data_IF_814962281787
#
_entry.id   IF_814962281787
#
_cell.length_a   1.000
_cell.length_b   1.000
_cell.length_c   1.000
_cell.angle_alpha   90.00
_cell.angle_beta   90.00
_cell.angle_gamma   90.00
#
_symmetry.space_group_name_H-M   'P 1'
#
loop_
_entity.id
_entity.type
_entity.pdbx_description
1 polymer ?
#
# COMPACT_ATOMS: atom_id res chain seq x y z
N UNK A 1 25.85 -3.97 -1.80
CA UNK A 1 23.94 -3.47 -1.95
C UNK A 1 23.60 -3.22 -0.58
N UNK A 2 22.47 -2.34 -0.74
CA UNK A 2 21.88 -1.40 0.35
C UNK A 2 20.90 -2.73 0.56
N UNK A 3 19.88 -3.42 0.16
CA UNK A 3 18.64 -4.28 -0.01
C UNK A 3 19.46 -5.71 0.20
N UNK A 4 19.01 -6.89 0.86
CA UNK A 4 19.16 -8.34 0.46
C UNK A 4 18.28 -8.45 2.05
N UNK A 5 17.85 -10.31 1.76
CA UNK A 5 17.21 -10.54 2.48
C UNK A 5 17.91 -11.37 4.35
N UNK A 6 19.19 -11.71 3.95
CA UNK A 6 20.45 -11.45 4.44
C UNK A 6 19.99 -10.41 5.83
N UNK A 7 19.97 -9.07 5.56
CA UNK A 7 19.69 -8.14 6.17
C UNK A 7 18.64 -7.68 6.59
N UNK A 8 17.21 -7.93 6.09
CA UNK A 8 16.01 -8.11 6.37
C UNK A 8 15.48 -8.73 7.85
N UNK A 9 16.33 -9.00 8.96
CA UNK A 9 16.03 -9.43 10.33
C UNK A 9 15.05 -8.66 10.75
N UNK A 10 13.84 -9.02 11.04
CA UNK A 10 12.66 -8.57 11.87
C UNK A 10 12.27 -7.37 11.55
N UNK A 11 12.09 -7.48 10.26
CA UNK A 11 11.20 -6.70 9.33
C UNK A 11 10.70 -7.21 8.39
N UNK A 12 10.40 -7.98 8.08
CA UNK A 12 9.04 -8.50 7.92
C UNK A 12 7.62 -8.61 8.26
N UNK A 13 6.42 -7.93 7.60
CA UNK A 13 5.07 -7.87 7.98
C UNK A 13 4.84 -8.24 7.54
N UNK A 14 3.52 -9.23 8.25
CA UNK A 14 2.27 -9.79 7.49
C UNK A 14 1.84 -8.91 6.79
N UNK A 15 1.08 -9.58 5.12
CA UNK A 15 0.13 -8.67 4.45
C UNK A 15 -1.15 -8.74 4.96
N UNK A 16 -1.22 -7.46 5.92
CA UNK A 16 -2.16 -7.13 6.76
C UNK A 16 -3.27 -5.92 5.87
N UNK A 17 -4.79 -6.33 6.40
CA UNK A 17 -5.84 -6.03 5.65
C UNK A 17 -6.25 -4.92 5.90
N UNK A 18 -5.22 -3.97 5.72
CA UNK A 18 -5.97 -2.40 6.18
C UNK A 18 -6.54 -1.68 6.44
N UNK A 19 -7.82 -1.96 5.09
CA UNK A 19 -8.89 -1.47 4.47
C UNK A 19 -10.40 -2.11 5.41
N UNK A 20 -9.45 -3.41 5.63
CA UNK A 20 -10.73 -4.50 6.75
C UNK A 20 -10.79 -3.56 8.19
N UNK A 21 -9.68 -3.12 8.90
CA UNK A 21 -9.37 -3.02 9.98
C UNK A 21 -9.93 -1.34 10.21
N UNK A 22 -10.14 -0.45 9.10
CA UNK A 22 -10.96 0.92 8.73
C UNK A 22 -12.38 0.32 9.27
N UNK A 23 -12.48 -0.56 8.20
CA UNK A 23 -14.38 -0.46 7.95
C UNK A 23 -14.53 -1.29 9.68
N UNK A 24 -13.99 -2.16 10.35
CA UNK A 24 -14.64 -2.29 11.45
C UNK A 24 -14.72 -1.31 12.57
N UNK A 25 -14.04 0.02 12.46
CA UNK A 25 -13.71 1.07 13.29
C UNK A 25 -14.54 2.03 12.76
N UNK A 26 -15.97 1.35 11.92
CA UNK A 26 -16.55 2.63 11.53
C UNK A 26 -16.20 3.90 10.18
N UNK A 27 -15.31 3.33 9.44
CA UNK A 27 -14.97 4.34 8.79
C UNK A 27 -14.84 3.61 6.93
N UNK A 28 -14.45 4.14 5.93
CA UNK A 28 -14.83 3.14 5.01
C UNK A 28 -13.00 2.48 4.31
N UNK A 29 -12.95 1.26 4.11
CA UNK A 29 -12.03 0.73 3.68
C UNK A 29 -11.93 0.26 2.13
N UNK A 30 -10.88 0.06 1.58
CA UNK A 30 -10.94 -0.40 0.41
C UNK A 30 -9.52 -0.91 -0.06
N UNK A 31 -9.18 -1.82 -0.12
CA UNK A 31 -8.10 -2.64 -0.88
C UNK A 31 -8.15 -2.84 -2.53
N UNK A 32 -6.56 -2.22 -3.19
CA UNK A 32 -6.30 -1.83 -4.55
C UNK A 32 -5.13 -2.77 -4.83
N UNK A 33 -5.07 -3.41 -5.84
CA UNK A 33 -4.02 -4.10 -6.19
C UNK A 33 -3.48 -3.66 -7.86
N UNK A 34 -4.61 -3.28 -8.53
CA UNK A 34 -4.47 -2.21 -9.76
C UNK A 34 -3.53 -1.12 -9.53
N UNK A 35 -2.53 -0.73 -9.96
CA UNK A 35 -2.85 0.81 -10.57
C UNK A 35 -3.66 1.47 -10.90
N UNK A 36 -4.06 1.34 -11.61
CA UNK A 36 -5.10 1.92 -12.94
C UNK A 36 -6.27 2.01 -11.59
N UNK A 37 -6.90 1.57 -10.81
CA UNK A 37 -7.50 1.77 -10.00
C UNK A 37 -7.46 2.82 -8.21
N UNK A 38 -6.18 3.33 -8.23
CA UNK A 38 -5.69 4.42 -7.00
C UNK A 38 -6.88 5.56 -7.44
N UNK A 39 -6.79 6.49 -9.00
CA UNK A 39 -7.40 7.23 -8.91
C UNK A 39 -9.06 7.23 -8.80
N UNK A 40 -9.53 6.13 -9.44
CA UNK A 40 -10.87 5.61 -8.96
C UNK A 40 -11.50 5.91 -7.24
N UNK A 41 -10.45 4.71 -6.51
CA UNK A 41 -10.43 4.77 -5.29
C UNK A 41 -10.44 6.00 -4.48
N UNK A 42 -9.58 7.06 -4.75
CA UNK A 42 -9.37 8.07 -4.21
C UNK A 42 -10.39 9.08 -4.98
N UNK A 43 -11.34 8.88 -5.57
CA UNK A 43 -12.51 9.97 -6.05
C UNK A 43 -13.74 9.44 -4.99
N UNK A 44 -14.19 7.88 -4.68
CA UNK A 44 -14.65 7.25 -4.17
C UNK A 44 -14.53 7.90 -2.62
N UNK A 45 -12.91 8.36 -2.08
CA UNK A 45 -12.91 8.21 -0.86
C UNK A 45 -13.06 9.60 0.00
N UNK A 46 -13.23 10.30 -1.56
CA UNK A 46 -13.30 12.31 -1.34
C UNK A 46 -14.79 12.79 -1.24
N UNK A 47 -15.47 11.67 -1.57
CA UNK A 47 -17.08 11.56 -1.99
C UNK A 47 -17.54 10.97 -0.41
N UNK A 48 -16.85 10.13 0.02
CA UNK A 48 -17.74 9.56 1.68
C UNK A 48 -17.07 11.15 2.64
N UNK A 49 -18.14 11.12 3.17
CA UNK A 49 -18.09 12.01 4.39
C UNK A 49 -17.75 11.47 5.85
N UNK A 50 -17.08 10.75 5.69
CA UNK A 50 -16.11 9.60 6.53
C UNK A 50 -14.71 9.28 6.45
N UNK A 51 -14.02 8.94 7.68
CA UNK A 51 -12.57 8.37 7.32
C UNK A 51 -12.31 7.38 6.68
N UNK A 52 -11.68 7.70 5.93
CA UNK A 52 -11.49 6.26 4.63
C UNK A 52 -9.78 6.04 4.66
N UNK A 53 -10.07 5.06 4.11
CA UNK A 53 -8.49 4.04 4.34
C UNK A 53 -8.14 3.39 2.70
N UNK A 54 -7.25 3.56 2.04
CA UNK A 54 -6.87 2.99 0.87
C UNK A 54 -5.91 2.22 0.82
N UNK A 55 -5.93 0.83 1.14
CA UNK A 55 -4.88 0.00 1.16
C UNK A 55 -4.40 -0.37 -0.24
N UNK A 56 -3.27 -0.04 -0.57
CA UNK A 56 -2.32 -0.24 -1.86
C UNK A 56 -1.45 -1.47 -2.15
N UNK A 57 -1.81 -2.44 -2.56
CA UNK A 57 -0.86 -4.04 -2.19
C UNK A 57 0.14 -3.45 -3.09
N UNK A 58 1.47 -2.78 -2.82
CA UNK A 58 2.88 -3.38 -3.54
C UNK A 58 3.49 -4.45 -3.58
N UNK A 59 4.46 -4.55 -4.72
CA UNK A 59 5.76 -5.47 -5.21
C UNK A 59 6.52 -5.45 -3.40
N UNK A 60 6.82 -6.63 -2.87
CA UNK A 60 7.59 -6.12 -1.89
C UNK A 60 9.21 -6.54 -2.21
N UNK A 61 9.44 -6.69 -3.48
CA UNK A 61 10.28 -6.23 -4.25
C UNK A 61 10.68 -5.27 -4.65
N UNK A 62 10.14 -4.62 -4.78
CA UNK A 62 9.73 -3.16 -5.81
C UNK A 62 10.66 -2.54 -5.51
N UNK A 63 11.35 -2.23 -4.38
CA UNK A 63 12.58 -1.42 -3.76
C UNK A 63 13.91 -1.78 -4.00
N UNK A 64 14.04 -3.31 -4.42
CA UNK A 64 15.48 -3.78 -5.05
C UNK A 64 15.22 -3.56 -6.55
N UNK A 65 14.38 -2.90 -7.21
CA UNK A 65 14.67 -2.30 -8.43
C UNK A 65 14.70 -0.45 -8.74
N UNK A 66 14.91 -0.29 -7.53
CA UNK A 66 15.20 1.26 -7.01
C UNK A 66 16.72 1.44 -7.47
N UNK A 67 17.53 1.88 -7.42
CA UNK A 67 18.53 3.04 -7.89
C UNK A 67 18.90 4.28 -6.78
N UNK A 68 19.99 4.75 -6.51
CA UNK A 68 19.99 6.25 -6.20
C UNK A 68 19.59 7.17 -6.65
N UNK A 69 19.79 6.91 -8.41
CA UNK A 69 19.48 8.27 -9.55
C UNK A 69 18.10 7.71 -10.24
N UNK A 70 17.47 6.46 -9.61
CA UNK A 70 16.04 6.36 -10.39
C UNK A 70 15.05 5.84 -9.46
N UNK A 71 13.74 6.22 -9.03
CA UNK A 71 12.84 6.01 -7.77
C UNK A 71 11.65 4.78 -8.72
N UNK A 72 11.70 3.56 -7.99
CA UNK A 72 10.10 2.91 -8.28
C UNK A 72 9.41 3.73 -8.21
N UNK A 73 9.12 4.32 -9.85
CA UNK A 73 7.52 4.67 -9.91
C UNK A 73 6.91 3.49 -11.00
N UNK A 74 6.00 2.98 -10.65
CA UNK A 74 5.27 2.12 -11.31
C UNK A 74 3.83 3.00 -12.52
#
# INVERSE_FOLDING_TARGET
QMVGEERAIATGLAPTRYDKIVAAMGGAGEHVENPADIGPALQRAFARRRPSCIDVALDDKGMAKTSASTPYIV
#
